data_IF_234166008934
#
_entry.id   IF_234166008934
#
_cell.length_a   1.000
_cell.length_b   1.000
_cell.length_c   1.000
_cell.angle_alpha   90.00
_cell.angle_beta   90.00
_cell.angle_gamma   90.00
#
_symmetry.space_group_name_H-M   'P 1'
#
loop_
_entity.id
_entity.type
_entity.pdbx_description
1 polymer ?
#
# COMPACT_ATOMS: atom_id res chain seq x y z
N UNK A 1 6.78 -13.13 23.45
CA UNK A 1 6.34 -12.17 22.50
C UNK A 1 6.99 -11.37 21.84
N UNK A 2 8.38 -11.99 21.13
CA UNK A 2 8.64 -11.56 19.90
C UNK A 2 8.15 -12.05 18.65
N UNK A 3 7.68 -13.58 18.49
CA UNK A 3 6.97 -13.98 17.57
C UNK A 3 5.83 -13.04 16.90
N UNK A 4 5.04 -12.16 17.56
CA UNK A 4 4.25 -11.36 17.09
C UNK A 4 3.91 -10.10 16.06
N UNK A 5 5.16 -10.15 15.76
CA UNK A 5 5.74 -8.49 15.48
C UNK A 5 5.60 -8.79 13.48
N UNK A 6 5.30 -7.36 13.02
CA UNK A 6 5.61 -8.02 11.32
C UNK A 6 6.99 -7.81 11.25
N UNK A 7 7.80 -8.86 9.98
CA UNK A 7 8.77 -8.44 9.68
C UNK A 7 9.49 -7.66 9.05
N UNK A 8 9.05 -6.94 8.29
CA UNK A 8 9.43 -6.08 7.17
C UNK A 8 8.55 -4.24 7.94
N UNK A 9 9.62 -3.50 7.77
CA UNK A 9 9.48 -2.13 8.13
C UNK A 9 8.45 -1.38 7.55
N UNK A 10 7.32 -0.40 8.17
CA UNK A 10 6.12 0.19 8.33
C UNK A 10 6.63 1.78 7.67
N UNK A 11 6.83 2.03 6.42
CA UNK A 11 6.99 3.46 6.64
C UNK A 11 5.35 4.14 6.15
N UNK A 12 5.05 5.64 7.03
CA UNK A 12 4.21 6.14 6.81
C UNK A 12 4.98 7.79 5.75
N UNK A 13 4.29 8.18 4.77
CA UNK A 13 4.79 9.04 4.13
C UNK A 13 3.84 10.01 4.33
N UNK A 14 3.78 11.61 5.03
CA UNK A 14 3.53 12.09 5.45
C UNK A 14 3.87 13.69 4.96
N UNK A 15 3.04 14.63 4.90
CA UNK A 15 3.29 16.11 4.58
C UNK A 15 1.91 16.87 5.00
N UNK A 16 2.22 17.85 6.12
CA UNK A 16 1.40 18.47 6.06
C UNK A 16 0.28 18.33 7.40
N UNK A 17 0.35 16.91 7.75
CA UNK A 17 -0.18 16.83 8.79
C UNK A 17 -0.22 16.31 9.93
N UNK A 18 0.92 16.61 10.69
CA UNK A 18 1.30 16.66 11.76
C UNK A 18 0.31 16.69 12.73
N UNK A 19 -0.48 17.22 12.96
CA UNK A 19 -2.08 17.38 13.33
C UNK A 19 -2.63 16.49 13.81
N UNK A 20 -2.90 15.94 12.53
CA UNK A 20 -4.03 14.77 12.34
C UNK A 20 -3.70 13.27 12.54
N UNK A 21 -2.08 13.08 11.58
CA UNK A 21 -1.64 11.78 12.21
C UNK A 21 -2.73 10.48 11.98
N UNK A 22 -3.24 10.16 11.30
CA UNK A 22 -4.86 9.31 11.03
C UNK A 22 -4.16 7.77 11.42
N UNK A 23 -3.02 8.05 10.05
CA UNK A 23 -2.49 6.09 9.81
C UNK A 23 -1.25 6.06 11.36
N UNK A 24 -0.50 6.72 11.86
CA UNK A 24 0.41 6.80 12.71
C UNK A 24 -0.98 6.86 14.44
N UNK A 25 -1.48 7.25 14.51
CA UNK A 25 -2.52 7.21 15.47
C UNK A 25 -3.09 5.69 15.82
N UNK A 26 -3.67 5.57 14.09
CA UNK A 26 -4.13 3.87 13.84
C UNK A 26 -3.18 3.22 14.30
N UNK A 27 -1.98 3.00 14.07
CA UNK A 27 -0.69 1.92 14.51
C UNK A 27 -0.54 2.15 15.94
N UNK A 28 -0.23 3.14 16.60
CA UNK A 28 -0.07 3.59 17.94
C UNK A 28 -1.46 2.79 18.67
N UNK A 29 -2.48 2.73 18.16
CA UNK A 29 -3.52 2.02 18.81
C UNK A 29 -2.95 0.66 19.25
N UNK A 30 -2.27 -0.06 18.22
CA UNK A 30 -2.40 -1.36 17.91
C UNK A 30 -1.13 -1.70 18.53
N UNK A 31 -0.25 -0.66 19.06
CA UNK A 31 1.30 -1.03 19.11
C UNK A 31 2.52 -1.26 18.32
N UNK A 32 1.70 -1.28 16.72
CA UNK A 32 2.53 -1.29 15.70
C UNK A 32 3.57 -0.31 15.35
N UNK A 33 4.83 -0.96 15.55
CA UNK A 33 6.03 -0.14 15.28
C UNK A 33 5.94 0.39 13.76
N UNK A 34 6.47 1.83 13.61
CA UNK A 34 6.62 2.31 12.27
C UNK A 34 7.81 3.71 12.45
N UNK A 35 7.90 4.28 10.86
CA UNK A 35 8.83 5.47 11.24
C UNK A 35 8.06 6.26 9.76
N UNK A 36 7.96 7.19 10.43
CA UNK A 36 6.98 8.70 9.75
C UNK A 36 8.27 9.31 8.64
N UNK A 37 8.10 9.26 7.65
CA UNK A 37 9.27 9.98 6.55
C UNK A 37 7.92 11.54 6.22
N UNK A 38 8.81 12.22 6.69
CA UNK A 38 8.59 14.23 6.29
C UNK A 38 9.25 14.67 5.51
N UNK A 39 9.06 16.12 4.93
CA UNK A 39 10.20 16.84 4.49
C UNK A 39 10.93 17.56 5.51
N UNK A 40 11.91 18.11 5.05
CA UNK A 40 12.67 18.37 6.21
C UNK A 40 12.18 19.61 7.31
N UNK A 41 11.65 20.85 6.74
CA UNK A 41 10.76 21.41 6.81
C UNK A 41 10.05 21.33 8.29
N UNK A 42 9.66 20.72 7.91
CA UNK A 42 8.24 19.51 8.46
C UNK A 42 8.47 18.45 9.99
N UNK A 43 10.16 18.32 9.74
CA UNK A 43 11.00 17.63 11.33
C UNK A 43 10.04 18.07 12.42
N UNK A 44 10.19 19.27 13.01
CA UNK A 44 10.25 19.93 14.18
C UNK A 44 8.75 19.80 14.46
N UNK A 45 7.63 19.60 13.48
CA UNK A 45 6.41 19.92 13.77
C UNK A 45 5.85 18.40 13.66
N UNK A 46 6.55 17.64 13.45
CA UNK A 46 6.16 15.91 14.23
C UNK A 46 6.86 15.74 14.93
N UNK A 47 8.19 16.19 15.60
CA UNK A 47 8.80 15.84 16.43
C UNK A 47 8.01 16.31 17.84
N UNK A 48 7.35 17.53 17.50
CA UNK A 48 6.52 18.14 19.21
C UNK A 48 5.73 16.72 19.34
N UNK A 49 4.93 15.86 18.21
CA UNK A 49 3.86 15.12 18.71
C UNK A 49 3.76 13.81 18.17
N UNK A 50 5.45 13.35 18.25
CA UNK A 50 5.69 12.01 18.11
C UNK A 50 7.29 11.72 18.55
N UNK A 51 7.36 10.51 18.95
CA UNK A 51 8.84 10.37 19.22
C UNK A 51 9.72 10.41 18.32
N UNK A 52 11.29 11.21 18.52
CA UNK A 52 11.94 11.74 17.28
C UNK A 52 12.59 10.39 16.71
N UNK A 53 12.65 9.26 17.78
CA UNK A 53 13.13 8.01 16.51
C UNK A 53 12.25 7.21 15.67
N UNK A 54 10.75 7.57 15.59
CA UNK A 54 10.11 7.28 14.66
C UNK A 54 9.98 8.54 13.50
N UNK A 55 10.85 9.14 13.37
CA UNK A 55 10.88 10.18 12.27
C UNK A 55 11.76 10.21 11.45
N UNK A 56 11.89 9.92 9.71
CA UNK A 56 13.04 9.95 9.22
C UNK A 56 13.13 11.55 8.32
N UNK A 57 13.69 11.99 8.43
CA UNK A 57 13.91 13.19 7.54
C UNK A 57 14.11 13.17 5.69
N UNK A 58 13.42 13.72 5.05
CA UNK A 58 14.04 13.27 3.41
C UNK A 58 15.40 14.36 3.56
N UNK A 59 15.99 13.91 2.44
CA UNK A 59 17.43 15.19 2.30
C UNK A 59 16.88 16.12 2.05
N UNK A 60 17.59 17.23 1.99
CA UNK A 60 17.39 18.32 1.56
C UNK A 60 16.99 18.66 -0.08
N UNK A 61 17.54 18.21 -0.91
CA UNK A 61 17.46 17.79 -1.68
C UNK A 61 16.43 17.25 -2.39
N UNK A 62 15.61 16.55 -1.71
CA UNK A 62 14.32 15.63 -2.15
C UNK A 62 13.72 16.24 -3.29
N UNK A 63 13.48 17.18 -3.46
CA UNK A 63 12.65 17.51 -4.78
C UNK A 63 13.19 17.43 -5.92
N UNK A 64 14.62 17.23 -6.19
CA UNK A 64 15.61 16.48 -7.29
C UNK A 64 14.81 15.66 -7.93
N UNK A 65 14.65 14.94 -7.34
CA UNK A 65 14.32 13.47 -7.35
C UNK A 65 12.66 13.11 -7.95
N UNK A 66 11.99 14.14 -8.00
CA UNK A 66 10.44 13.91 -8.84
C UNK A 66 9.76 14.81 -7.81
N UNK A 67 8.50 14.61 -8.02
CA UNK A 67 7.19 15.42 -8.28
C UNK A 67 6.07 14.91 -7.03
N UNK A 68 5.38 15.35 -6.32
CA UNK A 68 4.56 14.71 -5.30
C UNK A 68 5.14 14.02 -4.33
N UNK A 69 4.40 12.69 -3.66
CA UNK A 69 4.79 11.47 -3.26
C UNK A 69 6.07 10.58 -4.27
N UNK A 70 6.65 10.67 -5.32
CA UNK A 70 7.99 9.97 -5.76
C UNK A 70 8.90 10.32 -4.83
N UNK A 71 9.81 11.29 -4.62
CA UNK A 71 10.58 11.69 -3.78
C UNK A 71 10.93 10.49 -2.78
N UNK A 72 10.01 11.04 -2.10
CA UNK A 72 9.71 10.21 -0.55
C UNK A 72 9.68 8.34 -0.61
N UNK A 73 8.73 8.36 -1.33
CA UNK A 73 8.57 6.83 -1.47
C UNK A 73 9.64 5.73 -2.28
N UNK A 74 10.45 6.48 -3.16
CA UNK A 74 12.04 5.95 -3.66
C UNK A 74 13.18 6.20 -2.67
N UNK A 75 13.05 7.27 -1.57
CA UNK A 75 13.89 7.23 -0.75
C UNK A 75 13.40 6.00 0.40
N UNK A 76 12.22 5.86 0.63
CA UNK A 76 12.05 4.53 1.76
C UNK A 76 12.04 3.37 1.16
N UNK A 77 12.02 3.15 -0.41
CA UNK A 77 12.66 1.90 -0.32
C UNK A 77 14.22 1.58 -0.37
N UNK A 78 14.63 2.74 -1.24
CA UNK A 78 16.21 2.86 -0.99
C UNK A 78 17.06 2.46 0.80
N UNK A 79 15.94 3.34 1.21
CA UNK A 79 16.48 2.98 3.21
C UNK A 79 16.15 1.78 3.15
N UNK A 80 14.83 1.01 2.97
CA UNK A 80 14.60 -0.19 3.23
C UNK A 80 15.58 -1.05 2.53
N UNK A 81 15.80 -1.14 1.43
CA UNK A 81 17.28 -1.97 0.46
C UNK A 81 18.63 -1.58 1.62
N UNK A 82 18.63 -0.49 2.06
CA UNK A 82 20.42 -0.47 2.79
C UNK A 82 20.32 -0.85 4.26
N UNK A 83 18.99 -0.49 5.00
CA UNK A 83 18.90 -1.69 5.67
C UNK A 83 18.65 -3.22 5.85
N UNK A 84 18.94 -3.79 4.74
CA UNK A 84 18.82 -5.29 4.32
C UNK A 84 17.82 -5.98 3.90
N UNK A 85 16.41 -5.29 4.13
CA UNK A 85 14.75 -5.91 4.55
C UNK A 85 14.59 -6.37 2.85
N UNK A 86 14.04 -7.46 2.54
CA UNK A 86 13.78 -7.89 1.99
C UNK A 86 12.27 -7.39 1.30
N UNK A 87 11.56 -6.79 2.10
CA UNK A 87 10.30 -5.90 1.18
C UNK A 87 10.22 -5.31 2.22
N UNK A 88 9.15 -3.93 2.31
CA UNK A 88 8.70 -2.94 2.95
C UNK A 88 7.59 -2.95 2.99
N UNK A 89 6.78 -2.48 3.84
CA UNK A 89 5.32 -1.46 3.81
C UNK A 89 5.37 -0.07 3.75
N UNK A 90 4.53 0.36 2.48
CA UNK A 90 4.49 2.20 2.33
C UNK A 90 3.41 2.42 2.63
N UNK A 91 2.40 3.07 3.44
CA UNK A 91 2.14 3.44 3.70
C UNK A 91 1.24 5.01 3.64
N UNK A 92 -0.10 5.33 3.44
CA UNK A 92 -0.49 6.83 3.48
C UNK A 92 -0.25 7.54 4.43
N UNK A 93 -0.67 8.60 5.00
CA UNK A 93 -1.17 9.15 6.43
C UNK A 93 -2.60 9.75 6.88
N UNK A 94 -3.40 8.80 6.14
CA UNK A 94 -5.01 9.20 6.69
C UNK A 94 -5.78 8.27 6.49
N UNK A 95 -4.93 7.10 6.84
CA UNK A 95 -5.99 5.49 7.15
C UNK A 95 -6.14 5.61 8.30
N UNK A 96 -7.69 5.70 8.75
CA UNK A 96 -7.93 5.95 10.13
C UNK A 96 -8.34 4.36 10.78
N UNK A 97 -8.38 3.14 10.32
CA UNK A 97 -8.22 2.07 10.93
C UNK A 97 -7.83 1.14 9.78
N UNK A 98 -7.73 -0.24 10.53
CA UNK A 98 -7.91 -1.40 9.57
C UNK A 98 -9.08 -2.38 10.09
N UNK A 99 -9.45 -2.91 9.46
CA UNK A 99 -10.38 -3.74 9.32
C UNK A 99 -10.41 -5.58 9.14
N UNK A 100 -11.05 -6.25 9.65
CA UNK A 100 -11.11 -7.67 8.88
C UNK A 100 -12.71 -7.77 8.60
N UNK A 101 -12.18 -8.27 7.38
CA UNK A 101 -14.00 -9.09 6.91
C UNK A 101 -14.33 -10.39 7.65
N UNK A 102 -15.20 -10.38 8.68
CA UNK A 102 -15.77 -11.59 9.18
C UNK A 102 -17.03 -11.67 8.86
N UNK A 103 -17.37 -13.11 7.91
CA UNK A 103 -18.55 -13.01 7.62
C UNK A 103 -19.57 -11.90 7.06
N UNK A 104 -18.77 -11.35 6.39
CA UNK A 104 -19.16 -9.87 5.42
C UNK A 104 -19.32 -9.03 6.49
N UNK A 105 -19.26 -9.14 7.44
CA UNK A 105 -18.76 -7.69 8.37
C UNK A 105 -17.76 -7.42 8.56
N UNK A 106 -17.72 -6.36 8.83
CA UNK A 106 -16.46 -5.45 8.83
C UNK A 106 -16.35 -5.26 10.67
N UNK A 107 -14.93 -5.59 11.24
CA UNK A 107 -15.04 -5.61 12.31
C UNK A 107 -13.50 -4.78 12.50
N UNK A 108 -13.45 -3.78 13.53
CA UNK A 108 -12.12 -3.12 13.40
C UNK A 108 -10.87 -4.14 14.15
N UNK A 109 -9.83 -4.06 13.93
CA UNK A 109 -8.81 -4.58 14.18
C UNK A 109 -8.12 -4.06 15.38
N UNK A 110 -7.49 -4.53 16.36
CA UNK A 110 -6.82 -3.82 17.94
C UNK A 110 -5.75 -4.82 18.02
N UNK A 111 -5.19 -5.61 17.04
CA UNK A 111 -3.79 -6.10 17.05
C UNK A 111 -3.54 -5.93 15.44
N UNK A 112 -1.95 -6.07 15.32
CA UNK A 112 -1.38 -5.34 14.20
C UNK A 112 -0.86 -7.07 13.68
N UNK A 113 -1.37 -8.30 14.26
CA UNK A 113 -1.12 -9.37 14.00
C UNK A 113 -1.23 -9.65 11.98
N UNK A 114 -2.51 -8.84 11.58
CA UNK A 114 -2.42 -9.12 10.61
C UNK A 114 -1.43 -8.64 9.64
N UNK A 115 -0.67 -7.72 9.51
CA UNK A 115 0.63 -7.22 8.65
C UNK A 115 1.60 -8.78 8.61
N UNK A 116 1.53 -8.84 9.74
CA UNK A 116 2.49 -10.23 9.52
C UNK A 116 1.49 -11.64 8.87
N UNK A 117 0.10 -11.62 9.06
CA UNK A 117 -0.65 -12.80 8.37
C UNK A 117 -0.13 -12.53 6.79
N UNK A 118 -0.46 -11.40 6.62
CA UNK A 118 -0.08 -11.16 5.20
C UNK A 118 0.98 -11.32 4.44
N UNK A 119 2.34 -10.47 5.43
CA UNK A 119 3.70 -10.83 5.43
C UNK A 119 3.87 -12.73 4.93
N UNK A 120 3.54 -13.21 5.98
CA UNK A 120 4.12 -14.76 5.39
C UNK A 120 3.20 -15.44 4.78
N UNK A 121 2.02 -15.04 4.30
CA UNK A 121 1.40 -15.78 3.47
C UNK A 121 1.49 -15.27 1.68
N UNK A 122 2.85 -14.05 1.96
CA UNK A 122 3.22 -13.25 0.37
C UNK A 122 4.73 -14.08 0.48
N UNK A 123 5.38 -14.81 1.31
CA UNK A 123 6.88 -15.22 1.45
C UNK A 123 6.68 -16.35 1.22
N UNK A 124 5.54 -17.27 1.10
CA UNK A 124 5.32 -18.40 0.13
C UNK A 124 6.05 -18.55 -1.39
N UNK A 125 5.90 -17.23 -2.00
CA UNK A 125 5.48 -17.05 -3.06
C UNK A 125 7.17 -16.44 -3.63
N UNK A 126 7.38 -16.40 -4.76
CA UNK A 126 8.66 -16.06 -5.38
C UNK A 126 8.59 -14.54 -5.85
N UNK A 127 7.21 -14.99 -6.35
CA UNK A 127 6.91 -13.90 -8.01
C UNK A 127 5.70 -12.53 -7.53
N UNK A 128 5.48 -12.78 -5.89
CA UNK A 128 4.70 -11.72 -5.83
C UNK A 128 5.73 -10.26 -5.20
N UNK A 129 5.13 -9.35 -6.08
CA UNK A 129 5.83 -7.90 -6.32
C UNK A 129 5.41 -7.11 -5.52
N UNK A 130 4.09 -6.89 -5.23
CA UNK A 130 2.96 -6.21 -4.12
C UNK A 130 2.25 -6.77 -3.84
N UNK A 131 1.81 -6.60 -2.52
CA UNK A 131 0.30 -6.81 -2.01
C UNK A 131 0.11 -5.85 -1.18
N UNK A 132 -1.21 -5.47 -0.64
CA UNK A 132 -1.92 -4.76 0.33
C UNK A 132 -3.41 -5.32 0.78
N UNK A 133 -4.35 -4.02 1.28
CA UNK A 133 -5.30 -3.81 1.86
C UNK A 133 -6.19 -3.29 1.05
N UNK A 134 -7.29 -3.31 0.78
CA UNK A 134 -8.70 -3.50 -0.05
C UNK A 134 -9.49 -2.17 0.77
N UNK A 135 -9.91 -1.25 0.46
CA UNK A 135 -10.53 -0.15 0.93
C UNK A 135 -11.69 -0.84 1.51
N UNK A 136 -12.58 -0.30 2.74
CA UNK A 136 -13.75 -1.00 3.46
C UNK A 136 -15.00 -0.79 2.55
N UNK A 137 -15.14 0.56 1.84
CA UNK A 137 -16.28 0.51 0.97
C UNK A 137 -16.54 0.16 -0.23
N UNK A 138 -15.21 -0.72 -0.57
CA UNK A 138 -15.23 -1.91 -1.42
C UNK A 138 -15.86 -3.17 -0.94
N UNK A 139 -15.94 -3.58 0.37
CA UNK A 139 -16.14 -5.01 0.81
C UNK A 139 -17.86 -4.68 1.58
N UNK A 140 -18.74 -4.94 0.36
CA UNK A 140 -20.04 -4.36 0.76
C UNK A 140 -20.82 -6.02 1.40
N UNK A 141 -21.25 -5.79 2.00
CA UNK A 141 -21.96 -6.69 3.32
C UNK A 141 -23.03 -8.21 2.13
N UNK A 142 -23.16 -7.55 1.21
CA UNK A 142 -24.06 -8.17 0.35
C UNK A 142 -23.22 -9.17 -0.24
N UNK A 143 -22.16 -9.06 -0.82
CA UNK A 143 -21.25 -9.38 -1.57
C UNK A 143 -20.21 -10.80 -1.26
N UNK A 144 -20.66 -12.13 -1.35
CA UNK A 144 -19.53 -13.44 -0.97
C UNK A 144 -18.34 -12.69 -1.83
N UNK A 145 -17.33 -12.39 -1.23
CA UNK A 145 -15.93 -12.22 -1.27
C UNK A 145 -14.60 -13.02 -1.10
N UNK A 146 -13.81 -13.55 -1.89
CA UNK A 146 -13.02 -14.53 -1.54
C UNK A 146 -11.87 -13.28 -0.41
N UNK A 147 -10.74 -14.05 -0.01
CA UNK A 147 -9.99 -13.64 1.17
C UNK A 147 -9.00 -12.49 0.42
N UNK A 148 -8.94 -12.68 -0.91
CA UNK A 148 -7.92 -11.94 -1.87
C UNK A 148 -8.16 -12.03 -3.30
N UNK A 149 -7.60 -11.24 -4.05
CA UNK A 149 -7.81 -11.22 -5.52
C UNK A 149 -6.18 -11.04 -6.01
N UNK A 150 -6.02 -11.67 -7.01
CA UNK A 150 -4.60 -11.85 -7.46
C UNK A 150 -4.79 -10.68 -8.99
N UNK A 151 -3.57 -10.21 -9.59
CA UNK A 151 -3.37 -9.37 -10.79
C UNK A 151 -3.87 -7.84 -10.95
N UNK A 152 -4.21 -7.66 -9.64
CA UNK A 152 -4.77 -6.19 -9.50
C UNK A 152 -3.93 -5.24 -9.14
N UNK A 153 -4.53 -3.89 -8.54
CA UNK A 153 -3.75 -2.43 -8.29
C UNK A 153 -3.77 -2.93 -7.10
N UNK A 154 -2.55 -2.07 -6.33
CA UNK A 154 -2.75 -2.53 -4.61
C UNK A 154 -2.28 -0.56 -4.63
N UNK A 155 -3.29 -0.19 -3.54
CA UNK A 155 -3.54 0.83 -3.10
C UNK A 155 -3.11 1.53 -1.53
N UNK A 156 -2.67 2.28 -0.98
CA UNK A 156 -2.54 3.08 0.12
C UNK A 156 -1.74 2.14 1.34
N UNK A 157 -1.80 0.93 1.39
CA UNK A 157 -1.36 0.18 2.12
C UNK A 157 -0.49 -1.15 1.54
N UNK A 158 1.15 -0.93 1.29
CA UNK A 158 1.95 -1.74 -0.12
C UNK A 158 2.59 -2.14 0.62
N UNK A 159 2.82 -3.69 0.72
CA UNK A 159 3.83 -4.42 0.80
C UNK A 159 4.46 -4.66 -0.69
N UNK A 160 5.97 -4.52 -0.38
CA UNK A 160 6.72 -4.15 -1.87
C UNK A 160 7.85 -5.15 -1.30
N UNK A 161 7.98 -5.52 -2.51
CA UNK A 161 9.40 -6.73 -3.04
C UNK A 161 10.26 -5.86 -3.03
N UNK A 162 11.68 -5.53 -2.82
CA UNK A 162 12.46 -4.60 -2.36
C UNK A 162 13.59 -4.77 -3.69
N UNK A 163 13.96 -6.00 -4.25
CA UNK A 163 14.75 -6.29 -5.34
C UNK A 163 14.13 -6.69 -6.90
N UNK A 164 12.98 -6.37 -7.01
CA UNK A 164 11.96 -6.09 -8.34
C UNK A 164 12.94 -4.51 -8.86
N UNK A 165 12.78 -4.53 -10.43
CA UNK A 165 13.64 -3.88 -11.06
C UNK A 165 12.71 -2.64 -11.25
N UNK A 166 12.20 -1.93 -10.34
CA UNK A 166 11.11 -0.94 -11.06
C UNK A 166 11.68 0.34 -9.73
N UNK A 167 11.48 1.66 -10.11
CA UNK A 167 11.22 2.81 -8.88
C UNK A 167 9.88 3.51 -9.10
N UNK A 168 9.47 3.71 -8.28
CA UNK A 168 8.21 4.70 -8.66
C UNK A 168 8.43 5.62 -9.51
N UNK A 169 7.63 6.21 -10.22
CA UNK A 169 7.95 7.14 -11.05
C UNK A 169 6.41 8.12 -12.01
N UNK A 170 6.53 9.30 -12.55
CA UNK A 170 5.50 9.76 -13.06
C UNK A 170 4.79 10.59 -11.73
N UNK A 171 3.67 11.39 -12.09
CA UNK A 171 3.08 12.15 -11.30
C UNK A 171 1.96 11.97 -10.74
N UNK A 172 1.34 10.86 -11.25
CA UNK A 172 -0.25 10.74 -11.08
C UNK A 172 -0.10 9.28 -11.23
N UNK A 173 -1.13 8.91 -10.01
CA UNK A 173 -1.51 7.06 -10.49
C UNK A 173 -0.05 6.36 -10.30
N UNK A 174 0.72 6.78 -9.50
CA UNK A 174 2.34 5.65 -9.35
C UNK A 174 2.21 4.31 -9.21
N UNK A 175 1.03 4.15 -8.27
CA UNK A 175 1.10 3.30 -7.55
C UNK A 175 -0.12 2.08 -8.44
N UNK A 176 -0.88 2.74 -9.76
CA UNK A 176 -1.44 1.82 -10.46
C UNK A 176 -0.09 1.63 -11.33
N UNK A 177 0.82 2.64 -12.10
CA UNK A 177 1.90 2.13 -12.88
C UNK A 177 2.69 1.08 -12.31
N UNK A 178 3.18 1.49 -11.17
CA UNK A 178 3.99 0.15 -10.44
C UNK A 178 3.62 -1.03 -10.91
N UNK A 179 2.16 -1.15 -10.31
CA UNK A 179 1.41 -2.47 -10.05
C UNK A 179 1.09 -3.02 -11.59
N UNK A 180 1.02 -2.39 -12.59
CA UNK A 180 0.67 -2.31 -14.08
C UNK A 180 2.66 -3.25 -14.71
N UNK A 181 3.11 -2.26 -14.53
CA UNK A 181 4.80 -2.71 -14.73
C UNK A 181 4.96 -4.06 -14.02
N UNK A 182 4.70 -3.96 -12.70
CA UNK A 182 5.04 -5.83 -12.18
C UNK A 182 4.52 -6.51 -12.98
N UNK A 183 2.90 -6.41 -13.26
CA UNK A 183 2.52 -7.38 -13.57
C UNK A 183 2.83 -7.50 -15.62
N UNK A 184 2.80 -6.62 -15.69
CA UNK A 184 3.57 -7.00 -17.47
C UNK A 184 4.91 -8.03 -17.32
N UNK A 185 5.89 -8.07 -16.24
CA UNK A 185 7.20 -8.53 -16.55
C UNK A 185 6.94 -9.67 -15.80
N UNK A 186 5.32 -10.48 -15.54
CA UNK A 186 4.67 -11.78 -15.05
C UNK A 186 4.91 -11.57 -13.55
N UNK A 187 5.46 -10.89 -12.71
CA UNK A 187 4.95 -11.07 -11.22
C UNK A 187 3.19 -11.10 -11.09
N UNK A 188 3.29 -11.49 -9.67
CA UNK A 188 1.73 -11.34 -9.39
C UNK A 188 2.00 -9.97 -8.32
N UNK A 189 0.50 -10.17 -8.49
CA UNK A 189 0.48 -8.80 -7.41
C UNK A 189 -1.43 -9.46 -6.33
N UNK A 190 -0.93 -9.18 -4.72
CA UNK A 190 -2.26 -10.06 -3.92
C UNK A 190 -3.27 -8.62 -3.31
N UNK A 191 -4.39 -8.30 -3.70
CA UNK A 191 -5.28 -7.45 -3.04
C UNK A 191 -5.74 -8.19 -2.24
N UNK A 192 -5.79 -7.84 -0.94
CA UNK A 192 -6.35 -8.75 0.73
C UNK A 192 -7.93 -8.34 0.78
N UNK A 193 -8.56 -9.20 0.98
CA UNK A 193 -10.37 -8.61 1.38
C UNK A 193 -10.11 -9.29 2.40
N UNK A 194 -9.39 -10.07 3.18
CA UNK A 194 -9.80 -10.38 4.32
C UNK A 194 -9.34 -9.42 5.30
N UNK A 195 -8.18 -8.20 5.26
CA UNK A 195 -8.05 -7.16 5.56
C UNK A 195 -8.42 -6.12 4.80
N UNK A 196 -8.70 -5.55 5.41
CA UNK A 196 -9.56 -3.87 5.04
C UNK A 196 -8.73 -2.64 5.58
N UNK A 197 -8.44 -1.36 4.62
CA UNK A 197 -7.96 -0.11 5.29
C UNK A 197 -9.61 0.70 5.05
N UNK A 198 -9.48 1.90 6.24
CA UNK A 198 -10.45 2.81 6.50
C UNK A 198 -9.73 3.72 6.24
N UNK A 199 -10.05 4.47 4.53
CA UNK A 199 -9.33 5.78 4.72
C UNK A 199 -10.24 7.19 4.62
N UNK A 200 -9.83 8.42 5.45
CA UNK A 200 -10.59 9.39 4.85
C UNK A 200 -10.56 9.61 3.19
N UNK A 201 -12.00 10.27 3.36
CA UNK A 201 -12.31 10.91 1.69
C UNK A 201 -10.79 11.86 1.02
N UNK A 202 -10.00 11.21 0.08
CA UNK A 202 -9.19 11.84 -0.28
C UNK A 202 -9.96 13.66 -0.78
N UNK A 203 -8.92 14.28 -1.39
CA UNK A 203 -9.44 15.77 -1.01
C UNK A 203 -10.55 16.52 -0.02
N UNK A 204 -10.62 15.77 0.91
CA UNK A 204 -11.05 16.63 2.17
C UNK A 204 -10.14 16.89 3.20
N UNK A 205 -8.74 16.16 3.48
CA UNK A 205 -8.44 17.19 4.09
C UNK A 205 -7.60 17.67 3.85
N UNK A 206 -6.92 18.57 4.63
CA UNK A 206 -5.80 19.64 4.23
C UNK A 206 -4.59 18.63 4.49
N UNK A 207 -3.64 19.50 3.95
CA UNK A 207 -1.92 18.79 3.44
C UNK A 207 -1.76 17.35 2.39
N UNK A 208 -0.52 16.92 2.42
CA UNK A 208 -0.63 15.99 1.43
C UNK A 208 -0.63 16.67 -0.11
N UNK A 209 -1.10 15.57 -1.01
CA UNK A 209 -1.20 16.28 -2.27
C UNK A 209 -1.85 16.85 -2.49
N UNK A 210 -3.17 16.95 -1.40
CA UNK A 210 -4.17 17.89 -1.53
C UNK A 210 -3.95 19.37 -2.19
N UNK A 211 -2.70 20.10 -1.37
CA UNK A 211 -2.47 21.45 -1.68
C UNK A 211 -1.72 21.90 -2.92
N UNK A 212 -1.04 20.49 -3.49
CA UNK A 212 0.03 20.56 -4.02
C UNK A 212 -0.88 20.70 -5.96
N UNK A 213 -1.64 19.05 -5.67
CA UNK A 213 -1.60 18.45 -6.70
C UNK A 213 -3.13 18.92 -7.24
N UNK A 214 -4.23 18.48 -6.48
CA UNK A 214 -5.57 18.51 -6.40
C UNK A 214 -6.16 19.97 -6.57
N UNK A 215 -5.93 21.08 -6.18
CA UNK A 215 -6.45 22.22 -5.49
C UNK A 215 -6.71 23.51 -6.75
N UNK A 216 -5.93 22.96 -8.25
CA UNK A 216 -6.14 24.30 -8.78
C UNK A 216 -7.18 23.68 -10.15
N UNK A 217 -7.33 23.00 -10.74
CA UNK A 217 -9.02 22.32 -11.40
C UNK A 217 -9.12 20.86 -11.45
N UNK A 218 -9.80 20.37 -12.35
CA UNK A 218 -10.74 19.10 -12.46
C UNK A 218 -9.36 18.50 -13.53
N UNK A 219 -8.02 17.99 -12.54
CA UNK A 219 -7.19 17.68 -12.87
C UNK A 219 -7.27 15.84 -13.07
N UNK A 220 -8.77 15.67 -13.37
CA UNK A 220 -9.05 14.19 -13.48
C UNK A 220 -8.64 13.72 -14.99
N UNK A 221 -8.80 14.48 -15.96
CA UNK A 221 -8.64 13.94 -17.14
C UNK A 221 -7.25 13.58 -17.47
N UNK A 222 -5.92 14.49 -16.95
CA UNK A 222 -4.54 14.91 -16.96
C UNK A 222 -4.45 13.63 -16.08
N UNK A 223 -4.85 12.91 -15.04
CA UNK A 223 -4.67 11.67 -14.41
C UNK A 223 -4.83 10.04 -14.83
N UNK A 224 -5.86 10.84 -15.49
CA UNK A 224 -6.52 9.32 -16.66
C UNK A 224 -5.80 9.28 -17.89
N UNK A 225 -5.58 10.45 -18.36
CA UNK A 225 -4.54 10.56 -19.53
C UNK A 225 -2.95 10.10 -19.49
N UNK A 226 -2.42 10.56 -18.50
CA UNK A 226 -1.19 10.13 -18.09
C UNK A 226 -1.14 8.50 -18.08
N UNK A 227 -1.83 7.86 -17.29
CA UNK A 227 -1.89 6.69 -17.08
C UNK A 227 -1.87 5.59 -18.55
N UNK A 228 -2.74 6.43 -19.26
CA UNK A 228 -3.39 5.78 -20.87
C UNK A 228 -2.26 6.24 -21.57
N UNK A 229 -1.27 6.94 -21.57
CA UNK A 229 -0.06 7.09 -22.54
C UNK A 229 1.10 5.88 -22.02
N UNK A 230 1.00 5.98 -20.46
CA UNK A 230 2.12 5.21 -19.63
C UNK A 230 1.62 3.40 -20.11
N UNK A 231 0.68 3.11 -20.58
CA UNK A 231 0.15 1.55 -20.84
C UNK A 231 -1.11 1.84 -21.85
N UNK A 232 -0.98 2.26 -22.73
CA UNK A 232 -1.81 2.33 -24.05
C UNK A 232 -2.24 0.65 -24.47
N UNK A 233 -1.64 0.30 -24.05
CA UNK A 233 -2.21 -1.44 -24.45
C UNK A 233 -3.30 -2.09 -23.38
N UNK A 234 -3.41 -1.58 -22.15
CA UNK A 234 -4.50 -1.76 -20.77
C UNK A 234 -5.10 -0.84 -20.44
N UNK A 235 -4.75 0.41 -20.34
CA UNK A 235 -4.90 1.58 -20.00
C UNK A 235 -5.95 2.65 -20.84
N UNK A 236 -6.95 2.65 -20.65
CA UNK A 236 -7.48 4.07 -21.53
C UNK A 236 -8.14 4.83 -20.67
N UNK A 237 -8.69 6.17 -21.30
CA UNK A 237 -9.70 7.25 -20.64
C UNK A 237 -11.16 7.00 -20.67
N UNK A 238 -11.82 6.95 -19.38
CA UNK A 238 -13.16 6.39 -19.63
C UNK A 238 -13.75 8.01 -18.72
N UNK A 239 -15.44 7.75 -19.48
CA UNK A 239 -15.84 8.97 -18.45
C UNK A 239 -17.18 8.58 -17.75
N UNK A 240 -17.55 8.34 -16.39
CA UNK A 240 -18.35 8.00 -15.48
C UNK A 240 -19.13 8.95 -14.44
N UNK A 241 -20.53 8.69 -14.47
CA UNK A 241 -20.93 9.91 -13.87
C UNK A 241 -20.36 11.34 -13.96
N UNK A 242 -20.08 11.76 -14.90
CA UNK A 242 -20.10 12.80 -15.67
C UNK A 242 -18.84 13.04 -15.19
N UNK A 243 -17.43 12.16 -14.81
CA UNK A 243 -16.00 12.96 -14.42
C UNK A 243 -15.32 11.83 -15.47
N UNK A 244 -13.99 11.81 -15.28
CA UNK A 244 -13.20 11.37 -15.95
C UNK A 244 -12.47 10.54 -15.12
N UNK A 245 -11.95 9.27 -15.52
CA UNK A 245 -11.41 8.15 -14.89
C UNK A 245 -10.30 7.51 -15.78
N UNK A 246 -9.38 6.61 -15.45
CA UNK A 246 -8.73 5.54 -15.95
C UNK A 246 -9.61 4.32 -16.39
N UNK A 247 -9.41 3.45 -16.90
CA UNK A 247 -9.93 2.29 -16.76
C UNK A 247 -8.97 1.27 -17.68
N UNK A 248 -8.10 0.90 -16.40
CA UNK A 248 -7.11 -0.39 -16.56
C UNK A 248 -7.80 -2.36 -16.84
N UNK A 249 -7.25 -2.60 -17.94
CA UNK A 249 -8.31 -3.75 -18.28
C UNK A 249 -6.69 -5.02 -17.92
N UNK A 250 -6.95 -5.56 -16.47
CA UNK A 250 -6.62 -6.39 -15.97
C UNK A 250 -6.64 -7.97 -16.46
N UNK A 251 -7.58 -8.04 -17.12
CA UNK A 251 -7.44 -9.58 -18.08
C UNK A 251 -6.51 -9.80 -18.55
N UNK A 252 -5.37 -9.55 -19.58
CA UNK A 252 -4.37 -10.07 -19.72
C UNK A 252 -3.07 -10.63 -18.59
N UNK A 253 -3.47 -10.08 -17.41
CA UNK A 253 -2.44 -10.59 -16.33
C UNK A 253 -2.99 -11.67 -15.39
N UNK A 254 -4.16 -12.33 -15.91
CA UNK A 254 -4.96 -13.67 -15.23
C UNK A 254 -3.96 -14.74 -15.60
N UNK A 255 -2.90 -14.81 -16.82
CA UNK A 255 -1.82 -15.81 -16.60
C UNK A 255 -1.22 -16.00 -15.62
N UNK A 256 -1.03 -14.70 -15.39
CA UNK A 256 0.55 -14.62 -14.27
C UNK A 256 -0.44 -15.63 -13.47
N UNK A 257 0.52 -16.82 -12.42
CA UNK A 257 0.61 -17.59 -11.38
C UNK A 257 1.46 -17.84 -10.34
N UNK A 258 0.88 -17.98 -9.51
CA UNK A 258 2.00 -17.68 -8.34
C UNK A 258 2.63 -18.58 -7.95
N UNK A 259 4.38 -18.66 -8.20
CA UNK A 259 4.76 -19.39 -8.13
C UNK A 259 5.34 -19.41 -6.53
N UNK A 260 5.18 -20.91 -6.07
CA UNK A 260 5.92 -21.38 -4.78
C UNK A 260 7.11 -21.96 -4.12
N UNK A 261 7.67 -21.16 -3.52
CA UNK A 261 9.15 -21.57 -3.19
C UNK A 261 9.24 -22.52 -2.98
N UNK A 262 10.10 -23.49 -3.33
CA UNK A 262 10.42 -25.04 -3.19
C UNK A 262 10.20 -25.21 -1.57
N UNK A 263 11.09 -24.54 -0.61
CA UNK A 263 11.21 -24.91 0.70
C UNK A 263 10.05 -24.89 1.39
N UNK A 264 8.78 -24.55 0.89
CA UNK A 264 7.77 -24.47 1.95
C UNK A 264 7.03 -25.44 2.39
N UNK A 265 6.77 -25.88 3.54
CA UNK A 265 6.17 -27.25 3.91
C UNK A 265 5.07 -26.25 4.65
N UNK A 266 3.91 -27.18 3.71
CA UNK A 266 2.19 -26.93 4.50
C UNK A 266 2.10 -27.66 5.83
N UNK A 267 2.40 -27.98 6.55
CA UNK A 267 2.16 -28.64 7.67
C UNK A 267 0.63 -28.58 7.76
N UNK A 268 0.14 -30.21 8.13
CA UNK A 268 -1.32 -30.46 8.42
C UNK A 268 -1.93 -30.28 9.76
N UNK A 269 -1.48 -28.98 10.20
CA UNK A 269 -1.50 -28.81 12.10
C UNK A 269 -2.23 -27.58 12.39
N UNK A 270 -2.22 -27.15 13.52
CA UNK A 270 -2.81 -25.62 13.57
C UNK A 270 -1.57 -24.59 13.21
N UNK A 271 -1.70 -24.14 12.66
CA UNK A 271 -0.35 -22.96 12.38
C UNK A 271 -0.49 -21.60 13.70
N UNK A 272 1.02 -21.43 13.76
CA UNK A 272 0.61 -20.06 14.16
C UNK A 272 0.12 -19.24 15.16
N UNK A 273 -0.81 -19.44 14.08
CA UNK A 273 -2.52 -18.19 14.09
C UNK A 273 -3.77 -18.78 14.17
N UNK A 274 -3.62 -20.37 15.04
CA UNK A 274 -4.78 -20.78 15.20
C UNK A 274 -5.55 -21.90 14.18
N UNK A 275 -5.19 -21.41 13.34
CA UNK A 275 -5.72 -21.57 11.96
C UNK A 275 -5.12 -23.04 11.30
N UNK A 276 -6.76 -24.30 10.86
CA UNK A 276 -6.12 -25.25 10.24
C UNK A 276 -6.17 -25.11 9.21
N UNK A 277 -4.84 -25.60 8.10
CA UNK A 277 -5.10 -25.78 6.74
C UNK A 277 -6.07 -26.55 6.19
N UNK A 278 -6.97 -26.36 5.80
CA UNK A 278 -7.62 -28.18 4.26
C UNK A 278 -7.51 -27.76 3.47
N UNK A 279 -6.92 -29.21 2.85
CA UNK A 279 -7.12 -29.00 1.61
C UNK A 279 -8.51 -28.74 1.02
N UNK A 280 -8.63 -28.06 -0.26
CA UNK A 280 -10.01 -28.22 -0.97
C UNK A 280 -9.58 -29.29 -1.87
#
# INVERSE_FOLDING_TARGET
MTEMMNKYPIYIISKGRWKSRLTSKSLEEMNQPYRIVVEPKEYNLYADVISKEKIISLPDNFSEFGEGSIPARNFVWEHSIKEGHLRHWILDDNIEQFNRLNNNLQVKLITPIFFKISEDFVDRYENVALSGFQYDFFAKSKTKLPPFYLNTRIYSTILIKNDIPYRWRGKYNEDTDLSIRALKDGYCTILFYAFLQQKAQTMKMIGGNTDTIYNTNDNRFEFAKSISEQHPDVARISKKFGRFHHHINYKPFKKNKLIRKENIEIKNEVNNYGMFLKKI
#
